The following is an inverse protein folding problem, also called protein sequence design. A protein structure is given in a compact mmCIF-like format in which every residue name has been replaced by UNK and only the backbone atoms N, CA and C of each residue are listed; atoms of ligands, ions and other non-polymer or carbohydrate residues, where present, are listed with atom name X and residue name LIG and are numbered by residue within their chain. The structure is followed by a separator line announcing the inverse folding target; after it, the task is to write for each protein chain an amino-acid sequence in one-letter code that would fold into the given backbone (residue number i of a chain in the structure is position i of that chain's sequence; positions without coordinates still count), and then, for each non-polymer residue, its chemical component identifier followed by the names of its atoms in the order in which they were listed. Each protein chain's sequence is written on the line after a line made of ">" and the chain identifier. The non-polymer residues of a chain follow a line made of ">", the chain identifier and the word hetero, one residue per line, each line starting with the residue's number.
data_IF_298903806052
#
_entry.id   IF_298903806052
#
_cell.length_a   1.000
_cell.length_b   1.000
_cell.length_c   1.000
_cell.angle_alpha   90.00
_cell.angle_beta   90.00
_cell.angle_gamma   90.00
#
_symmetry.space_group_name_H-M   'P 1'
#
loop_
_entity.id
_entity.type
_entity.pdbx_description
1 polymer ?
#
# COMPACT_ATOMS: atom_id res chain seq x y z
N UNK A 1 -69.41 58.31 -8.71
CA UNK A 1 -68.69 58.41 -7.78
C UNK A 1 -67.84 57.23 -7.63
N UNK A 2 -66.56 57.40 -7.10
CA UNK A 2 -64.83 56.47 -6.73
C UNK A 2 -64.37 55.36 -7.50
N UNK A 3 -63.46 55.95 -8.42
CA UNK A 3 -62.08 55.43 -8.13
C UNK A 3 -61.85 54.07 -7.64
N UNK A 4 -60.80 53.11 -7.86
CA UNK A 4 -59.45 53.66 -8.16
C UNK A 4 -58.78 53.03 -8.91
N UNK A 5 -57.70 53.13 -10.11
CA UNK A 5 -56.76 52.57 -10.28
C UNK A 5 -56.10 51.24 -9.42
N UNK A 6 -55.87 49.83 -9.65
CA UNK A 6 -54.66 49.35 -9.01
C UNK A 6 -53.67 48.84 -10.33
N UNK A 7 -52.58 49.38 -10.08
CA UNK A 7 -51.43 48.38 -10.15
C UNK A 7 -51.36 47.20 -10.78
N UNK A 8 -50.53 47.27 -11.80
CA UNK A 8 -49.27 46.03 -12.12
C UNK A 8 -48.07 46.83 -10.99
N UNK A 9 -47.18 46.63 -10.55
CA UNK A 9 -45.95 45.01 -10.92
C UNK A 9 -45.73 44.12 -10.60
N UNK A 10 -45.84 43.00 -11.22
CA UNK A 10 -44.40 41.61 -10.99
C UNK A 10 -43.28 41.93 -10.51
N UNK A 11 -43.36 42.59 -8.96
CA UNK A 11 -41.92 42.65 -8.33
C UNK A 11 -41.66 41.76 -6.84
N UNK A 12 -42.08 40.46 -7.14
CA UNK A 12 -42.13 40.11 -5.95
C UNK A 12 -41.69 38.41 -5.79
N UNK A 13 -40.71 37.77 -6.76
CA UNK A 13 -40.30 36.84 -6.75
C UNK A 13 -38.93 36.39 -7.16
N UNK A 14 -37.74 36.91 -6.75
CA UNK A 14 -36.56 36.78 -7.71
C UNK A 14 -35.44 36.42 -6.60
N UNK A 15 -35.99 36.91 -4.72
CA UNK A 15 -35.45 36.21 -3.63
C UNK A 15 -34.87 35.05 -3.45
N UNK A 16 -35.32 33.93 -3.33
CA UNK A 16 -35.65 33.01 -3.02
C UNK A 16 -34.22 31.33 -3.58
N UNK A 17 -33.42 32.12 -4.81
CA UNK A 17 -32.81 31.28 -5.58
C UNK A 17 -31.47 31.49 -5.13
N UNK A 18 -31.06 32.18 -4.09
CA UNK A 18 -29.25 33.08 -3.78
C UNK A 18 -28.72 32.10 -2.41
N UNK A 19 -29.60 31.30 -2.07
CA UNK A 19 -29.18 30.51 -0.44
C UNK A 19 -28.60 28.89 -0.54
N UNK A 20 -28.67 28.28 -1.59
CA UNK A 20 -27.88 27.01 -1.69
C UNK A 20 -26.42 26.75 -2.31
N UNK A 21 -25.84 28.02 -2.96
CA UNK A 21 -24.48 27.72 -3.59
C UNK A 21 -23.58 28.26 -2.69
N UNK A 22 -23.68 28.81 -1.32
CA UNK A 22 -22.77 28.67 -0.14
C UNK A 22 -22.47 27.72 0.51
N UNK A 23 -22.86 26.40 0.49
CA UNK A 23 -22.88 25.01 1.67
C UNK A 23 -21.67 24.54 0.92
N UNK A 24 -20.89 24.50 -0.57
CA UNK A 24 -20.31 23.57 -1.21
C UNK A 24 -18.98 24.51 -1.53
N UNK A 25 -18.11 25.24 -0.87
CA UNK A 25 -16.67 26.22 -0.95
C UNK A 25 -16.70 25.75 0.42
N UNK A 26 -17.22 26.03 1.22
CA UNK A 26 -16.22 25.32 3.09
C UNK A 26 -16.40 23.88 2.70
N UNK A 27 -16.89 22.76 2.22
CA UNK A 27 -16.79 21.85 2.48
C UNK A 27 -15.18 21.51 1.96
N UNK A 28 -14.77 22.29 0.38
CA UNK A 28 -13.73 22.44 -0.14
C UNK A 28 -11.98 22.33 0.38
N UNK A 29 -12.49 23.04 1.38
CA UNK A 29 -11.21 23.98 2.05
C UNK A 29 -10.69 23.31 3.58
N UNK A 30 -11.54 22.58 3.95
CA UNK A 30 -11.63 21.54 5.32
C UNK A 30 -10.79 20.47 4.62
N UNK A 31 -11.00 19.84 3.52
CA UNK A 31 -10.54 18.69 3.27
C UNK A 31 -8.43 19.25 2.65
N UNK A 32 -8.19 20.33 2.02
CA UNK A 32 -7.19 20.72 1.96
C UNK A 32 -6.15 20.68 3.26
N UNK A 33 -6.82 21.21 4.10
CA UNK A 33 -6.12 21.55 5.52
C UNK A 33 -5.99 20.22 6.60
N UNK A 34 -6.74 19.56 5.99
CA UNK A 34 -7.13 17.89 6.75
C UNK A 34 -5.91 17.19 5.50
N UNK A 35 -5.62 17.12 4.71
CA UNK A 35 -4.30 16.25 3.79
C UNK A 35 -3.09 17.06 3.96
N UNK A 36 -2.82 18.45 4.33
CA UNK A 36 -1.79 18.98 5.22
C UNK A 36 -1.07 18.39 6.04
N UNK A 37 -2.23 17.97 7.25
CA UNK A 37 -1.85 17.46 8.44
C UNK A 37 -1.85 16.02 8.72
N UNK A 38 -2.02 15.28 7.25
CA UNK A 38 -1.85 13.78 7.13
C UNK A 38 -0.52 14.06 6.75
N UNK A 39 0.37 14.71 5.52
CA UNK A 39 1.25 14.92 4.90
C UNK A 39 2.23 15.23 6.39
N UNK A 40 2.07 15.98 7.05
CA UNK A 40 3.03 16.26 7.95
C UNK A 40 3.63 15.19 9.07
N UNK A 41 2.39 14.25 9.67
CA UNK A 41 2.38 13.28 10.08
C UNK A 41 2.87 12.04 9.60
N UNK A 42 2.75 12.14 8.10
CA UNK A 42 3.34 11.01 7.28
C UNK A 42 5.26 11.38 7.42
N UNK A 43 5.39 12.40 7.30
CA UNK A 43 6.91 13.03 7.19
C UNK A 43 7.39 12.79 8.41
N UNK A 44 6.33 12.84 9.61
CA UNK A 44 7.11 12.29 10.87
C UNK A 44 7.32 10.70 11.05
N UNK A 45 6.49 10.24 10.56
CA UNK A 45 6.70 8.69 10.63
C UNK A 45 7.76 8.68 9.72
N UNK A 46 8.15 8.89 8.35
CA UNK A 46 9.25 8.92 7.91
C UNK A 46 10.68 9.16 8.40
N UNK A 47 10.43 10.20 9.10
CA UNK A 47 11.54 10.43 9.73
C UNK A 47 12.07 9.78 11.00
N UNK A 48 10.79 8.89 11.45
CA UNK A 48 10.92 7.63 12.42
C UNK A 48 11.94 7.12 12.43
N UNK A 49 11.04 6.27 10.97
CA UNK A 49 11.56 5.15 10.29
C UNK A 49 12.90 4.87 9.81
N UNK A 50 13.08 6.25 9.11
CA UNK A 50 14.77 6.88 9.19
C UNK A 50 15.72 6.26 9.94
N UNK A 51 15.66 6.92 11.16
CA UNK A 51 16.19 7.25 12.15
C UNK A 51 16.17 5.69 12.73
N UNK A 52 14.97 4.46 13.06
CA UNK A 52 14.94 3.28 13.62
C UNK A 52 16.10 2.53 12.41
N UNK A 53 15.82 3.03 11.07
CA UNK A 53 16.77 2.17 9.96
C UNK A 53 18.56 2.67 10.19
N UNK A 54 18.80 3.71 10.60
CA UNK A 54 20.32 4.23 10.80
C UNK A 54 20.61 3.19 12.63
N UNK A 55 19.50 3.26 13.22
CA UNK A 55 19.90 2.77 14.08
C UNK A 55 20.31 1.23 14.39
N UNK A 56 19.14 0.51 13.46
CA UNK A 56 19.48 -0.84 12.86
C UNK A 56 20.82 -1.05 12.26
N UNK A 57 21.07 -0.18 11.32
CA UNK A 57 22.29 -0.36 10.67
C UNK A 57 23.62 -0.09 11.54
N UNK A 58 23.41 0.70 12.36
CA UNK A 58 24.52 0.84 13.44
C UNK A 58 24.90 -0.25 14.19
N UNK A 59 24.06 -0.93 14.87
CA UNK A 59 23.49 -1.84 15.26
C UNK A 59 24.24 -3.49 14.38
N UNK A 60 23.81 -3.49 13.10
CA UNK A 60 24.35 -4.44 12.20
C UNK A 60 26.08 -4.37 11.84
N UNK A 61 26.74 -2.93 11.95
CA UNK A 61 27.68 -2.96 11.66
C UNK A 61 28.81 -2.84 13.03
N UNK A 62 28.53 -3.58 14.38
CA UNK A 62 28.93 -4.34 15.20
C UNK A 62 29.67 -5.54 14.75
N UNK A 63 30.69 -6.08 14.23
CA UNK A 63 30.98 -6.83 13.37
C UNK A 63 30.37 -8.35 13.88
N UNK A 64 29.25 -8.72 12.76
CA UNK A 64 28.84 -9.69 12.38
C UNK A 64 29.43 -9.83 11.07
N UNK A 65 29.86 -11.65 11.08
CA UNK A 65 30.49 -12.26 10.41
C UNK A 65 29.87 -11.83 8.91
N UNK A 66 30.08 -11.65 8.14
CA UNK A 66 29.77 -11.42 6.54
C UNK A 66 28.45 -12.44 6.07
N UNK A 67 27.63 -11.99 5.84
CA UNK A 67 26.13 -12.58 5.43
C UNK A 67 25.95 -12.16 4.00
N UNK A 68 26.33 -12.45 3.14
CA UNK A 68 26.34 -12.48 1.81
C UNK A 68 25.09 -12.90 1.01
N UNK A 69 24.26 -11.91 0.22
CA UNK A 69 23.18 -11.55 -0.03
C UNK A 69 23.10 -13.05 -1.40
N UNK A 70 21.79 -13.70 -2.03
CA UNK A 70 22.03 -14.37 -3.21
C UNK A 70 21.96 -13.08 -4.42
N UNK A 71 23.08 -13.27 -5.14
CA UNK A 71 22.83 -12.39 -6.19
C UNK A 71 22.48 -13.16 -7.00
N UNK A 72 21.51 -13.17 -8.25
CA UNK A 72 21.22 -13.92 -9.34
C UNK A 72 22.25 -13.31 -10.45
N UNK A 73 23.49 -14.26 -10.50
CA UNK A 73 24.05 -14.18 -11.79
C UNK A 73 25.00 -15.51 -12.18
N UNK A 74 24.16 -16.05 -13.17
CA UNK A 74 25.10 -17.43 -13.74
C UNK A 74 26.53 -17.01 -14.30
N UNK A 75 27.38 -17.11 -13.37
CA UNK A 75 29.04 -16.97 -13.28
C UNK A 75 29.66 -18.13 -13.02
N UNK A 76 30.38 -18.81 -13.57
CA UNK A 76 31.16 -19.97 -13.77
C UNK A 76 32.37 -20.04 -12.95
N UNK A 77 32.42 -19.21 -11.66
CA UNK A 77 33.51 -19.31 -10.59
C UNK A 77 33.06 -19.96 -9.30
N UNK A 78 34.44 -20.60 -9.10
CA UNK A 78 33.92 -21.71 -8.03
C UNK A 78 34.31 -20.35 -6.76
N UNK A 79 32.49 -20.18 -6.43
CA UNK A 79 32.15 -19.61 -5.17
C UNK A 79 32.77 -20.31 -4.05
N UNK A 80 33.24 -19.44 -3.10
CA UNK A 80 33.45 -20.70 -1.42
C UNK A 80 31.67 -20.33 -0.94
N UNK A 81 31.55 -21.62 -1.25
CA UNK A 81 30.17 -22.22 -0.70
C UNK A 81 29.54 -21.09 0.56
N UNK A 82 28.67 -20.39 0.53
CA UNK A 82 28.66 -19.26 1.73
C UNK A 82 27.89 -20.85 2.57
N UNK A 83 28.91 -20.68 3.96
CA UNK A 83 28.44 -21.31 5.18
C UNK A 83 26.38 -21.28 5.09
N UNK A 84 25.75 -22.53 5.13
CA UNK A 84 24.43 -22.73 4.73
C UNK A 84 24.27 -21.51 6.28
N UNK A 85 22.83 -20.61 5.59
CA UNK A 85 21.99 -19.81 7.17
C UNK A 85 21.17 -20.64 7.95
N UNK A 86 21.22 -20.56 9.24
CA UNK A 86 20.36 -21.66 10.08
C UNK A 86 18.76 -21.35 9.79
N UNK A 87 18.49 -19.83 9.17
CA UNK A 87 17.10 -19.55 9.00
C UNK A 87 16.69 -19.26 7.36
N UNK A 88 16.04 -20.01 6.81
CA UNK A 88 15.83 -19.88 5.50
C UNK A 88 14.75 -19.48 5.51
N UNK A 89 14.23 -18.48 4.43
CA UNK A 89 12.94 -18.93 3.72
C UNK A 89 12.62 -18.87 1.95
N UNK A 90 11.55 -19.91 1.97
CA UNK A 90 10.63 -20.00 0.93
C UNK A 90 9.50 -19.87 0.71
N UNK A 91 9.38 -19.42 -0.69
CA UNK A 91 7.75 -18.95 -0.99
C UNK A 91 7.36 -19.77 -2.66
N UNK A 92 6.19 -20.34 -2.21
CA UNK A 92 6.01 -20.80 -3.74
C UNK A 92 4.53 -20.69 -4.35
N UNK A 93 4.19 -20.31 -5.33
CA UNK A 93 2.67 -19.83 -5.84
C UNK A 93 2.26 -20.45 -7.32
N UNK A 94 1.21 -20.55 -7.19
CA UNK A 94 0.34 -21.14 -8.43
C UNK A 94 -0.49 -19.62 -9.31
N UNK A 95 -0.53 -19.24 -10.51
CA UNK A 95 -1.91 -18.41 -10.87
C UNK A 95 -2.09 -19.28 -12.19
N UNK A 96 -2.97 -18.80 -12.21
CA UNK A 96 -4.28 -19.25 -13.33
C UNK A 96 -4.67 -17.61 -14.15
N UNK A 97 -4.11 -17.85 -15.28
CA UNK A 97 -4.50 -17.07 -16.53
C UNK A 97 -5.58 -17.85 -17.55
N UNK A 98 -6.68 -17.30 -18.22
CA UNK A 98 -7.73 -18.18 -18.28
C UNK A 98 -8.25 -16.88 -19.14
N UNK A 99 -7.92 -16.72 -21.01
CA UNK A 99 -7.87 -16.06 -21.80
C UNK A 99 -9.07 -16.77 -22.95
N UNK A 100 -10.52 -16.44 -22.75
CA UNK A 100 -11.25 -17.16 -23.93
C UNK A 100 -11.09 -16.35 -24.92
N UNK A 101 -10.87 -17.07 -26.22
CA UNK A 101 -10.22 -16.34 -27.26
C UNK A 101 -11.66 -15.83 -28.23
N UNK A 102 -13.04 -16.13 -27.92
CA UNK A 102 -14.24 -15.56 -28.70
C UNK A 102 -14.97 -15.00 -27.86
N UNK A 103 -14.54 -14.16 -26.74
CA UNK A 103 -15.28 -13.51 -25.49
C UNK A 103 -14.17 -13.15 -24.44
N UNK A 104 -13.24 -12.04 -25.26
CA UNK A 104 -12.59 -11.31 -24.28
C UNK A 104 -12.72 -10.59 -22.68
N UNK A 105 -13.94 -10.75 -22.57
CA UNK A 105 -14.86 -9.76 -21.39
C UNK A 105 -14.56 -11.10 -20.54
N UNK A 106 -14.73 -12.58 -20.84
CA UNK A 106 -14.87 -13.51 -19.60
C UNK A 106 -13.31 -13.65 -19.44
N UNK A 107 -12.21 -13.24 -19.54
CA UNK A 107 -11.11 -12.89 -19.29
C UNK A 107 -10.86 -13.36 -17.82
N UNK A 108 -10.21 -14.01 -17.06
CA UNK A 108 -9.99 -14.19 -15.79
C UNK A 108 -8.69 -14.40 -15.15
N UNK A 109 -7.79 -14.11 -14.45
CA UNK A 109 -6.84 -14.17 -13.70
C UNK A 109 -6.40 -14.37 -12.17
N UNK A 110 -6.51 -15.33 -11.53
CA UNK A 110 -6.47 -16.12 -10.13
C UNK A 110 -5.35 -16.39 -9.18
N UNK A 111 -5.22 -16.31 -8.32
CA UNK A 111 -4.17 -16.99 -7.62
C UNK A 111 -4.62 -17.64 -7.04
N UNK A 112 -4.20 -19.15 -7.30
CA UNK A 112 -4.65 -20.20 -6.90
C UNK A 112 -3.99 -21.46 -5.48
N UNK A 113 -3.10 -20.76 -5.58
CA UNK A 113 -2.06 -21.24 -4.29
C UNK A 113 -1.08 -20.22 -3.96
N UNK A 114 -1.13 -19.82 -2.59
CA UNK A 114 0.40 -19.64 -1.96
C UNK A 114 0.84 -19.83 -1.06
N UNK A 115 1.83 -20.24 -0.72
CA UNK A 115 2.68 -20.97 0.14
C UNK A 115 3.95 -20.00 0.59
N UNK A 116 3.98 -19.86 1.77
CA UNK A 116 5.42 -19.23 2.08
C UNK A 116 6.18 -20.44 3.44
N UNK A 117 7.04 -20.82 3.48
CA UNK A 117 8.04 -22.05 4.17
C UNK A 117 8.76 -20.84 5.22
N UNK A 118 8.91 -21.23 6.02
CA UNK A 118 10.03 -20.84 7.10
C UNK A 118 10.75 -21.89 7.85
N UNK A 119 12.19 -21.83 7.74
CA UNK A 119 12.79 -23.02 8.48
C UNK A 119 13.87 -21.99 9.38
N UNK A 120 14.01 -22.79 10.52
CA UNK A 120 15.22 -22.55 11.39
C UNK A 120 15.98 -23.55 12.04
N UNK A 121 17.41 -23.61 11.84
CA UNK A 121 17.91 -24.92 12.72
C UNK A 121 18.56 -24.68 13.43
N UNK A 122 17.93 -25.00 14.94
CA UNK A 122 18.88 -24.76 15.59
C UNK A 122 19.89 -25.13 15.91
N UNK A 123 19.93 -26.60 15.87
CA UNK A 123 21.47 -27.36 15.88
C UNK A 123 21.07 -28.80 14.43
N UNK A 124 22.42 -29.45 14.88
CA UNK A 124 22.69 -30.34 13.23
C UNK A 124 21.24 -31.54 13.48
N UNK A 125 20.43 -31.64 14.61
CA UNK A 125 19.53 -32.20 15.12
C UNK A 125 18.12 -31.86 15.25
N UNK A 126 18.32 -30.63 15.13
CA UNK A 126 16.62 -29.68 15.36
C UNK A 126 16.59 -28.54 14.59
N UNK A 127 15.70 -28.80 14.26
CA UNK A 127 15.31 -27.40 13.10
C UNK A 127 13.45 -27.50 12.77
N UNK A 128 12.97 -26.37 13.36
CA UNK A 128 11.69 -26.06 13.24
C UNK A 128 11.45 -25.62 11.71
N UNK A 129 10.35 -26.35 10.91
CA UNK A 129 9.71 -25.88 9.76
C UNK A 129 8.02 -25.65 10.18
N UNK A 130 7.81 -24.57 9.03
CA UNK A 130 6.68 -23.64 9.56
C UNK A 130 6.31 -23.23 7.59
N UNK A 131 5.18 -23.66 7.51
CA UNK A 131 4.42 -23.25 6.45
C UNK A 131 3.12 -22.81 6.50
N UNK A 132 3.15 -21.38 5.43
CA UNK A 132 1.23 -21.06 5.59
C UNK A 132 1.31 -20.79 4.08
N UNK A 133 -0.26 -21.19 4.12
CA UNK A 133 -0.86 -21.75 2.99
C UNK A 133 -2.33 -20.99 2.88
N UNK A 134 -1.97 -20.37 1.60
CA UNK A 134 -3.46 -19.32 1.07
C UNK A 134 -3.93 -19.08 -0.08
N UNK A 135 -4.98 -19.81 -0.29
CA UNK A 135 -5.99 -20.20 -1.66
C UNK A 135 -7.13 -18.68 -2.12
#
# INVERSE_FOLDING_TARGET
>A
MKKNSLYRPFALSVVALGLSLAFGAAQAQSNESELVKRLDALAAELDKVKAELAQMKAKADAPAVASTAPAMASNNAPVALPTPSPTQLSAYGEINYAKPSKDSSATQANITRFVIGYQHRFDEKTKVVAELEVE
#
